data_IF_955656429972
#
_entry.id   IF_955656429972
#
_cell.length_a   1.000
_cell.length_b   1.000
_cell.length_c   1.000
_cell.angle_alpha   90.00
_cell.angle_beta   90.00
_cell.angle_gamma   90.00
#
_symmetry.space_group_name_H-M   'P 1'
#
loop_
_entity.id
_entity.type
_entity.pdbx_description
1 polymer ?
#
# COMPACT_ATOMS: atom_id res chain seq x y z
N UNK A 1 -14.97 -10.43 3.89
CA UNK A 1 -15.11 -10.88 2.31
C UNK A 1 -16.20 -11.78 1.83
N UNK A 2 -16.96 -12.44 2.43
CA UNK A 2 -18.06 -13.52 2.01
C UNK A 2 -18.57 -12.70 1.54
N UNK A 3 -19.60 -11.88 2.26
CA UNK A 3 -20.31 -10.83 1.62
C UNK A 3 -20.32 -10.10 0.33
N UNK A 4 -18.93 -9.34 -0.23
CA UNK A 4 -18.07 -9.62 -1.41
C UNK A 4 -17.98 -10.71 -2.30
N UNK A 5 -18.20 -11.55 -2.38
CA UNK A 5 -17.77 -12.54 -2.81
C UNK A 5 -16.05 -12.72 -3.16
N UNK A 6 -15.60 -12.21 -2.28
CA UNK A 6 -14.02 -12.22 -2.10
C UNK A 6 -13.39 -13.72 -1.38
N UNK A 7 -12.46 -14.46 -1.70
CA UNK A 7 -12.02 -15.88 -1.13
C UNK A 7 -10.63 -14.70 -0.46
N UNK A 8 -10.73 -14.86 1.35
CA UNK A 8 -10.14 -14.68 2.25
C UNK A 8 -9.64 -16.25 3.09
N UNK A 9 -8.23 -16.22 3.33
CA UNK A 9 -8.28 -17.18 4.45
C UNK A 9 -7.62 -16.99 5.13
N UNK A 10 -6.67 -18.22 5.96
CA UNK A 10 -5.79 -18.27 6.92
C UNK A 10 -4.43 -18.62 6.55
N UNK A 11 -4.17 -19.42 5.07
CA UNK A 11 -3.19 -19.47 4.39
C UNK A 11 -2.04 -18.59 4.91
N UNK A 12 -0.75 -19.44 5.25
CA UNK A 12 -0.03 -18.64 5.35
C UNK A 12 0.55 -17.97 6.55
N UNK A 13 -0.52 -18.30 7.68
CA UNK A 13 -0.52 -17.48 9.30
C UNK A 13 0.48 -17.44 9.94
N UNK A 14 1.41 -19.01 10.12
CA UNK A 14 2.19 -19.73 10.43
C UNK A 14 3.48 -19.78 9.80
N UNK A 15 3.24 -19.35 8.49
CA UNK A 15 4.96 -18.96 8.10
C UNK A 15 5.97 -17.50 8.96
N UNK A 16 6.56 -17.71 8.35
CA UNK A 16 7.78 -16.02 9.44
C UNK A 16 7.23 -15.29 8.25
N UNK A 17 7.39 -14.16 8.80
CA UNK A 17 7.54 -12.76 8.73
C UNK A 17 8.24 -12.37 7.21
N UNK A 18 7.73 -12.05 6.54
CA UNK A 18 7.78 -11.24 5.24
C UNK A 18 8.76 -10.29 5.18
N UNK A 19 9.49 -9.55 4.00
CA UNK A 19 10.49 -8.24 4.35
C UNK A 19 9.47 -7.48 4.33
N UNK A 20 8.23 -7.74 3.29
CA UNK A 20 7.05 -6.32 3.18
C UNK A 20 6.64 -6.31 4.77
N UNK A 21 7.02 -6.86 5.68
CA UNK A 21 6.20 -6.91 7.29
C UNK A 21 7.20 -6.40 8.60
N UNK A 22 8.03 -7.33 8.17
CA UNK A 22 9.23 -6.95 9.06
C UNK A 22 10.17 -5.50 8.99
N UNK A 23 9.90 -4.91 7.77
CA UNK A 23 10.90 -3.58 7.89
C UNK A 23 9.83 -2.57 8.92
N UNK A 24 8.24 -2.34 7.99
CA UNK A 24 8.15 -1.37 8.82
C UNK A 24 7.32 -1.70 10.39
N UNK A 25 7.45 -2.98 10.86
CA UNK A 25 7.47 -3.58 12.48
C UNK A 25 9.00 -3.04 12.81
N UNK A 26 9.84 -3.45 12.07
CA UNK A 26 11.41 -2.76 12.56
C UNK A 26 11.25 -1.52 13.34
N UNK A 27 10.89 -0.88 12.53
CA UNK A 27 10.82 1.41 13.09
C UNK A 27 9.58 1.15 14.27
N UNK A 28 8.29 0.25 14.21
CA UNK A 28 7.19 0.62 15.04
C UNK A 28 7.42 -0.41 16.23
N UNK A 29 8.15 -0.81 16.51
CA UNK A 29 8.57 -1.34 17.94
C UNK A 29 9.54 -0.54 18.51
N UNK A 30 10.24 0.59 18.03
CA UNK A 30 10.83 1.13 18.77
C UNK A 30 9.75 2.72 19.65
N UNK A 31 8.70 2.33 18.86
CA UNK A 31 7.51 3.17 19.34
C UNK A 31 6.30 2.45 20.18
N UNK A 32 5.94 1.69 19.71
CA UNK A 32 4.53 0.71 20.23
C UNK A 32 5.15 -0.90 21.32
N UNK A 33 4.67 -0.71 22.29
CA UNK A 33 4.97 -1.93 22.89
C UNK A 33 4.27 -3.00 22.77
N UNK A 34 2.99 -2.91 22.87
CA UNK A 34 1.94 -3.79 23.02
C UNK A 34 0.89 -3.63 21.56
N UNK A 35 0.78 -4.68 20.90
CA UNK A 35 -0.13 -4.44 19.89
C UNK A 35 -0.11 -6.07 19.11
N UNK A 36 -1.57 -6.24 18.45
CA UNK A 36 -1.25 -7.19 17.89
C UNK A 36 -1.06 -6.77 16.50
N UNK A 37 -0.71 -7.54 15.47
CA UNK A 37 -0.43 -7.97 14.10
C UNK A 37 -1.85 -9.10 13.39
N UNK A 38 -2.18 -8.38 12.52
CA UNK A 38 -2.88 -8.91 11.26
C UNK A 38 -2.43 -8.70 9.90
N UNK A 39 -1.53 -10.11 9.64
CA UNK A 39 -0.90 -9.52 8.48
C UNK A 39 -1.84 -10.69 6.79
N UNK A 40 -1.66 -9.59 6.38
CA UNK A 40 -2.56 -9.26 4.99
C UNK A 40 -1.46 -9.55 3.84
N UNK A 41 -1.46 -10.76 2.93
CA UNK A 41 -1.05 -11.05 1.64
C UNK A 41 -2.08 -10.15 0.57
N UNK A 42 -1.32 -9.79 -0.45
CA UNK A 42 -1.90 -9.53 -1.76
C UNK A 42 -2.01 -10.47 -2.83
N UNK A 43 -2.43 -10.21 -3.85
CA UNK A 43 -2.37 -11.28 -4.99
C UNK A 43 -2.48 -10.70 -6.37
N UNK A 44 -3.21 -11.59 -7.12
CA UNK A 44 -3.08 -11.52 -8.97
C UNK A 44 -4.61 -11.12 -9.36
N UNK A 45 -5.34 -10.78 -8.22
CA UNK A 45 -6.77 -10.33 -8.29
C UNK A 45 -6.88 -8.99 -9.05
N UNK A 46 -7.68 -8.51 -9.59
CA UNK A 46 -7.78 -7.27 -10.18
C UNK A 46 -8.39 -6.16 -9.14
N UNK A 47 -7.21 -4.72 -9.46
CA UNK A 47 -7.51 -3.64 -8.53
C UNK A 47 -8.69 -3.46 -7.60
N UNK A 48 -9.84 -3.66 -8.68
CA UNK A 48 -11.12 -3.20 -7.75
C UNK A 48 -11.39 -4.94 -6.75
N UNK A 49 -10.90 -6.01 -6.53
CA UNK A 49 -11.48 -6.78 -5.74
C UNK A 49 -10.67 -6.26 -4.36
N UNK A 50 -9.03 -5.81 -4.59
CA UNK A 50 -8.18 -5.44 -3.89
C UNK A 50 -8.72 -4.18 -3.11
N UNK A 51 -9.10 -2.81 -3.56
CA UNK A 51 -10.61 -2.13 -3.09
C UNK A 51 -11.53 -2.75 -2.26
N UNK A 52 -12.35 -3.65 -2.75
CA UNK A 52 -13.52 -4.04 -2.02
C UNK A 52 -12.71 -4.79 -0.90
N UNK A 53 -12.15 -5.77 -0.84
CA UNK A 53 -11.22 -6.12 -0.01
C UNK A 53 -10.81 -5.44 1.28
N UNK A 54 -9.91 -4.03 1.05
CA UNK A 54 -10.21 -2.82 1.69
C UNK A 54 -11.53 -2.54 3.06
N UNK A 55 -12.05 -2.65 1.74
CA UNK A 55 -13.67 -2.21 2.46
C UNK A 55 -13.99 -3.47 3.45
N UNK A 56 -14.16 -4.32 3.28
CA UNK A 56 -14.06 -5.28 4.33
C UNK A 56 -13.24 -5.42 5.22
N UNK A 57 -12.04 -4.77 4.79
CA UNK A 57 -11.35 -4.75 6.40
C UNK A 57 -11.79 -3.61 6.96
N UNK A 58 -12.32 -2.42 6.42
CA UNK A 58 -12.79 -1.37 6.79
C UNK A 58 -13.97 -2.08 7.96
N UNK A 59 -14.90 -2.30 7.32
CA UNK A 59 -16.28 -3.05 8.36
C UNK A 59 -15.68 -4.13 9.47
N UNK A 60 -14.54 -4.86 8.85
CA UNK A 60 -13.93 -5.55 10.10
C UNK A 60 -13.45 -4.96 11.49
N UNK A 61 -12.56 -3.55 10.84
CA UNK A 61 -12.04 -3.11 12.18
C UNK A 61 -13.32 -2.66 13.09
N UNK A 62 -14.51 -1.81 12.40
CA UNK A 62 -15.61 -1.45 13.35
C UNK A 62 -14.75 -0.40 14.32
N UNK A 63 -14.86 -0.25 15.31
CA UNK A 63 -14.30 0.98 16.20
C UNK A 63 -13.12 0.53 17.15
N UNK A 64 -12.52 -0.66 16.61
CA UNK A 64 -11.31 -0.94 17.14
C UNK A 64 -10.43 0.39 16.64
N UNK A 65 -8.98 0.47 17.78
CA UNK A 65 -7.78 1.28 17.46
C UNK A 65 -7.20 0.45 16.43
N UNK A 66 -6.34 0.69 15.16
CA UNK A 66 -6.14 0.28 14.00
C UNK A 66 -5.16 0.96 13.09
N UNK A 67 -3.48 0.96 13.24
CA UNK A 67 -3.09 1.27 12.38
C UNK A 67 -2.78 0.34 11.02
N UNK A 68 -3.17 0.96 9.92
CA UNK A 68 -3.29 0.41 9.07
C UNK A 68 -1.83 0.49 8.35
N UNK A 69 -0.91 -0.38 7.45
CA UNK A 69 0.40 0.14 6.86
C UNK A 69 0.13 -0.43 5.93
N UNK A 70 0.56 -0.15 4.33
CA UNK A 70 0.24 -0.47 3.13
C UNK A 70 1.68 -0.32 2.65
N UNK A 71 2.28 -1.63 2.65
CA UNK A 71 3.50 -1.64 2.64
C UNK A 71 4.32 -2.44 0.99
N UNK A 72 5.08 -2.47 0.79
CA UNK A 72 5.91 -2.06 -0.63
C UNK A 72 6.38 -1.24 -1.28
N UNK A 73 7.35 -0.90 -2.50
CA UNK A 73 8.11 -0.28 -2.71
C UNK A 73 7.09 0.52 -4.11
N UNK A 74 8.00 1.86 -4.34
CA UNK A 74 7.33 2.32 -5.74
C UNK A 74 7.98 1.72 -6.78
N UNK A 75 8.87 1.95 -7.78
CA UNK A 75 9.50 1.43 -9.33
C UNK A 75 10.67 0.99 -8.73
N UNK A 76 11.21 -0.08 -9.01
CA UNK A 76 12.24 -0.69 -9.50
C UNK A 76 13.17 -0.35 -10.40
N UNK A 77 12.44 0.27 -11.15
CA UNK A 77 13.59 0.55 -12.70
C UNK A 77 13.65 2.29 -12.28
N UNK A 78 14.37 2.60 -11.59
CA UNK A 78 14.88 4.19 -11.29
C UNK A 78 16.50 4.72 -12.35
N UNK A 79 17.32 3.79 -11.93
CA UNK A 79 18.60 3.44 -12.29
C UNK A 79 19.08 2.54 -13.59
N UNK A 80 20.35 2.77 -14.54
CA UNK A 80 20.72 1.70 -15.21
C UNK A 80 21.74 0.81 -14.47
N UNK A 81 21.77 0.93 -13.28
CA UNK A 81 23.27 0.26 -12.14
C UNK A 81 22.09 -0.23 -11.52
N UNK A 82 20.79 0.08 -11.23
CA UNK A 82 19.38 -0.73 -10.19
C UNK A 82 19.34 -2.00 -10.83
N UNK A 83 18.18 -2.90 -9.54
CA UNK A 83 17.72 -4.42 -9.88
C UNK A 83 17.66 -4.27 -11.01
N UNK A 84 16.53 -3.90 -11.76
CA UNK A 84 15.80 -4.04 -12.91
C UNK A 84 16.07 -2.87 -14.22
N UNK A 85 17.29 -1.80 -14.20
CA UNK A 85 17.73 -1.15 -14.90
C UNK A 85 17.01 -0.28 -15.00
N UNK A 86 16.75 1.25 -15.83
CA UNK A 86 15.99 2.04 -15.92
C UNK A 86 15.36 2.13 -16.73
N UNK A 87 13.87 2.32 -16.62
CA UNK A 87 12.51 2.57 -17.53
C UNK A 87 12.06 4.08 -17.46
N UNK A 88 11.16 4.94 -18.35
CA UNK A 88 10.66 5.95 -18.05
C UNK A 88 9.65 5.46 -16.95
N UNK A 89 8.92 4.91 -17.47
CA UNK A 89 7.55 4.34 -16.53
C UNK A 89 8.28 4.49 -15.15
N UNK A 90 9.20 3.94 -14.50
CA UNK A 90 9.79 4.28 -13.37
C UNK A 90 9.81 5.60 -12.77
N UNK A 91 10.61 6.32 -12.48
CA UNK A 91 9.99 7.66 -12.33
C UNK A 91 8.43 8.66 -12.83
N UNK A 92 8.36 8.33 -13.57
CA UNK A 92 6.56 8.34 -14.25
C UNK A 92 5.52 7.85 -13.23
N UNK A 93 5.81 6.64 -12.66
CA UNK A 93 5.19 5.94 -11.94
C UNK A 93 5.27 6.48 -10.21
N UNK A 94 6.40 6.40 -9.74
CA UNK A 94 6.52 7.10 -8.71
C UNK A 94 5.68 8.27 -8.24
N UNK A 95 5.93 9.58 -9.25
CA UNK A 95 6.10 10.86 -9.42
C UNK A 95 3.86 10.45 -9.29
N UNK A 96 3.20 9.68 -10.02
CA UNK A 96 2.24 9.62 -9.97
C UNK A 96 1.30 9.48 -8.51
N UNK A 97 2.10 8.26 -8.33
CA UNK A 97 1.31 7.86 -6.69
C UNK A 97 1.93 8.40 -5.62
N UNK A 98 3.53 9.73 -5.77
CA UNK A 98 3.49 10.76 -4.99
C UNK A 98 2.23 11.82 -4.70
N UNK A 99 1.67 12.00 -6.22
CA UNK A 99 0.99 13.46 -6.53
C UNK A 99 -0.40 12.82 -5.83
N UNK A 100 -1.03 11.24 -6.14
CA UNK A 100 -2.40 10.99 -5.33
C UNK A 100 -2.10 10.45 -4.01
N UNK A 101 -0.99 10.45 -3.61
CA UNK A 101 -0.53 10.68 -1.91
C UNK A 101 -1.07 12.26 -1.42
N UNK A 102 -0.65 12.79 -2.43
CA UNK A 102 -0.37 14.46 -1.76
C UNK A 102 -2.15 15.00 -1.83
N UNK A 103 -2.61 14.61 -2.64
CA UNK A 103 -4.22 15.18 -2.99
C UNK A 103 -4.84 13.95 -2.36
N UNK A 104 -4.80 12.96 -1.43
CA UNK A 104 -5.48 11.70 -1.28
C UNK A 104 -6.99 11.49 -2.34
N UNK A 105 -6.08 11.36 -3.59
CA UNK A 105 -6.48 10.57 -4.61
C UNK A 105 -6.46 9.06 -4.63
N UNK A 106 -7.09 8.35 -4.11
CA UNK A 106 -7.08 7.12 -4.16
C UNK A 106 -7.35 6.10 -5.31
N UNK A 107 -8.23 7.10 -5.85
CA UNK A 107 -9.28 6.59 -7.07
C UNK A 107 -8.16 5.93 -8.15
N UNK A 108 -7.12 6.64 -7.97
CA UNK A 108 -5.94 6.70 -8.88
C UNK A 108 -4.81 5.60 -8.91
N UNK A 109 -5.29 4.90 -7.61
CA UNK A 109 -4.29 3.74 -7.86
C UNK A 109 -5.32 2.68 -8.30
N UNK A 110 -6.62 2.77 -8.53
CA UNK A 110 -7.41 1.67 -9.24
C UNK A 110 -7.26 2.05 -11.24
N UNK A 111 -6.74 2.79 -11.87
CA UNK A 111 -7.05 3.38 -12.99
C UNK A 111 -5.39 3.36 -13.63
N UNK A 112 -4.47 2.73 -13.07
CA UNK A 112 -3.10 2.74 -13.82
C UNK A 112 -3.39 1.57 -14.54
N UNK A 113 -2.82 1.29 -16.02
CA UNK A 113 -2.48 0.32 -17.28
C UNK A 113 -1.61 -0.29 -16.65
N UNK A 114 -2.03 -1.73 -16.84
CA UNK A 114 -1.03 -2.61 -15.66
C UNK A 114 0.07 -2.52 -17.09
N UNK A 115 0.14 -2.77 -18.10
CA UNK A 115 1.43 -2.65 -18.68
C UNK A 115 2.30 -1.83 -18.37
N UNK A 116 2.28 -0.36 -18.24
CA UNK A 116 3.02 0.75 -17.77
C UNK A 116 3.52 0.51 -15.91
N UNK A 117 2.40 -0.32 -15.11
CA UNK A 117 2.73 -0.94 -13.64
C UNK A 117 3.80 -1.97 -13.24
N UNK A 118 3.61 -3.35 -14.63
CA UNK A 118 4.86 -3.99 -15.10
C UNK A 118 5.82 -3.21 -15.39
N UNK A 119 6.10 -2.13 -16.50
CA UNK A 119 7.29 -1.05 -16.74
C UNK A 119 8.07 -1.10 -15.48
N UNK A 120 7.23 -0.43 -14.95
CA UNK A 120 7.74 0.00 -13.54
C UNK A 120 8.40 -0.68 -12.83
N UNK A 121 7.46 -2.02 -12.46
CA UNK A 121 8.34 -3.30 -11.91
C UNK A 121 8.43 -2.79 -10.68
N UNK A 122 6.92 -2.33 -10.34
CA UNK A 122 6.43 -2.00 -8.69
C UNK A 122 5.89 -3.06 -7.98
N UNK A 123 5.79 -3.04 -6.78
CA UNK A 123 5.19 -3.94 -5.97
C UNK A 123 4.07 -3.85 -4.57
N UNK A 124 4.05 -1.98 -4.54
CA UNK A 124 3.62 -1.58 -3.53
C UNK A 124 1.76 -0.89 -3.72
N UNK A 125 1.57 -1.23 -5.38
CA UNK A 125 0.05 -0.63 -5.81
C UNK A 125 -0.52 -1.56 -5.23
N UNK A 126 -0.86 -2.78 -4.96
CA UNK A 126 -2.03 -3.96 -4.58
C UNK A 126 -2.56 -3.26 -3.17
N UNK A 127 -1.29 -3.09 -2.31
CA UNK A 127 -1.19 -2.54 -0.55
C UNK A 127 -2.14 -1.50 -0.93
N UNK A 128 -1.66 -0.60 -1.66
CA UNK A 128 -2.34 0.74 -2.05
C UNK A 128 -3.61 1.00 -2.48
N UNK A 129 -3.88 -0.14 -3.23
CA UNK A 129 -5.42 -0.42 -3.01
C UNK A 129 -6.15 -1.34 -1.97
N UNK A 130 -6.13 -1.76 -1.37
CA UNK A 130 -6.52 -2.49 -0.47
C UNK A 130 -6.48 -1.33 0.50
N UNK A 131 -5.73 -0.23 0.59
CA UNK A 131 -5.67 1.06 1.75
C UNK A 131 -6.58 1.40 1.32
N UNK A 132 -6.54 2.32 0.18
CA UNK A 132 -7.73 2.71 -0.61
C UNK A 132 -9.09 2.59 0.22
N UNK A 133 -9.51 1.07 -0.34
CA UNK A 133 -10.91 0.61 0.33
C UNK A 133 -11.11 0.92 1.71
N UNK A 134 -9.71 0.40 2.58
CA UNK A 134 -10.18 0.80 4.27
C UNK A 134 -10.50 2.00 4.34
N UNK A 135 -10.06 3.40 3.67
CA UNK A 135 -9.96 4.92 3.68
C UNK A 135 -11.16 4.87 2.79
N UNK A 136 -12.05 4.69 2.41
CA UNK A 136 -13.61 4.77 1.27
C UNK A 136 -13.84 5.85 2.19
N UNK A 137 -14.68 7.02 1.19
CA UNK A 137 -15.18 7.69 1.84
C UNK A 137 -15.07 8.46 3.11
N UNK A 138 -13.57 8.41 3.77
CA UNK A 138 -13.31 9.15 4.84
C UNK A 138 -12.75 10.37 4.47
N UNK A 139 -13.39 11.52 5.63
CA UNK A 139 -12.29 12.69 5.18
C UNK A 139 -10.70 12.30 5.65
N UNK A 140 -9.78 12.52 4.68
CA UNK A 140 -8.62 12.33 5.17
C UNK A 140 -7.81 13.32 4.81
N UNK A 141 -6.90 13.83 5.83
CA UNK A 141 -5.85 14.48 5.52
C UNK A 141 -4.40 13.85 5.20
N UNK A 142 -3.54 14.43 4.20
CA UNK A 142 -2.41 13.60 4.25
C UNK A 142 -1.57 13.92 4.81
N UNK A 143 -0.01 13.40 5.02
CA UNK A 143 0.75 13.83 5.58
C UNK A 143 2.33 13.01 5.34
N UNK A 144 2.34 14.26 3.45
CA UNK A 144 3.56 13.35 2.96
C UNK A 144 5.07 13.64 3.92
N UNK A 145 6.24 12.85 3.40
CA UNK A 145 6.93 12.87 4.65
C UNK A 145 8.65 12.54 3.61
N UNK A 146 8.44 11.70 3.02
CA UNK A 146 9.20 11.61 2.20
C UNK A 146 9.68 10.59 0.85
N UNK A 147 10.40 10.72 -0.28
CA UNK A 147 10.83 10.00 -0.94
C UNK A 147 12.37 10.02 -1.51
N UNK A 148 12.60 9.23 -2.07
CA UNK A 148 14.39 8.94 -2.36
C UNK A 148 14.27 7.70 -3.19
N UNK A 149 15.44 7.78 -4.19
CA UNK A 149 15.36 6.56 -4.80
C UNK A 149 16.77 6.32 -4.82
N UNK A 150 17.71 5.47 -3.81
CA UNK A 150 19.49 5.70 -3.76
C UNK A 150 19.80 4.54 -4.32
N UNK A 151 18.82 3.34 -4.82
CA UNK A 151 19.33 2.14 -5.03
C UNK A 151 18.79 1.84 -6.30
N UNK A 152 18.14 2.55 -6.91
CA UNK A 152 17.49 2.26 -8.32
C UNK A 152 15.89 1.82 -7.76
N UNK A 153 15.70 1.94 -6.63
CA UNK A 153 14.17 2.28 -6.08
C UNK A 153 13.79 2.82 -5.32
N UNK A 154 12.28 3.02 -5.81
CA UNK A 154 11.30 4.23 -4.98
C UNK A 154 11.09 3.72 -3.77
N UNK A 155 11.03 4.84 -2.75
CA UNK A 155 11.17 4.65 -1.32
C UNK A 155 10.39 6.02 -0.62
N UNK A 156 8.75 5.54 -0.65
CA UNK A 156 8.23 7.16 -0.06
C UNK A 156 7.27 6.48 0.71
N UNK A 157 6.98 7.29 1.80
CA UNK A 157 6.66 7.22 3.04
C UNK A 157 5.26 8.51 3.18
N UNK A 158 4.19 8.35 3.14
CA UNK A 158 3.01 8.88 3.65
C UNK A 158 2.13 8.60 4.14
N UNK A 159 1.68 9.22 5.64
CA UNK A 159 0.64 8.56 6.91
C UNK A 159 -0.89 9.83 5.75
N UNK A 160 -1.99 9.09 6.19
CA UNK A 160 -3.29 9.10 5.94
C UNK A 160 -3.73 9.00 7.16
N UNK A 161 -4.09 10.39 8.19
CA UNK A 161 -5.15 10.92 9.09
C UNK A 161 -6.38 11.30 8.43
N UNK A 162 -6.66 10.13 9.75
CA UNK A 162 -9.36 10.13 9.22
C UNK A 162 -9.23 10.99 10.08
N UNK A 163 -9.36 12.26 9.41
CA UNK A 163 -10.34 13.50 10.12
C UNK A 163 -11.53 12.89 10.65
N UNK A 164 -12.03 13.62 12.11
CA UNK A 164 -13.35 13.09 12.65
C UNK A 164 -14.82 13.26 11.73
N UNK A 165 -15.56 13.11 12.20
CA UNK A 165 -16.84 13.90 11.67
C UNK A 165 -17.20 15.15 12.51
N UNK A 166 -17.05 16.60 11.82
CA UNK A 166 -17.77 16.94 12.44
C UNK A 166 -19.04 17.45 12.63
#
# INVERSE_FOLDING_TARGET
AKKYHIFAGTLGKDDDLDHGTMTPLYFLNKYLKEYKVVRIGISSLSPLTHYRFGQCIKEAVGDKNVLLIASGDLSHCLKEDGPYGYKEEGPLFDHDIITAWKNSDFMRFLTFDPIFTEAAAECGLRSFQIMAGALDQKKIKPHYYSYEGPFGVGYGICGFEICGED
#
